data_IF_403372720908
#
_entry.id   IF_403372720908
#
_cell.length_a   1.000
_cell.length_b   1.000
_cell.length_c   1.000
_cell.angle_alpha   90.00
_cell.angle_beta   90.00
_cell.angle_gamma   90.00
#
_symmetry.space_group_name_H-M   'P 1'
#
loop_
_entity.id
_entity.type
_entity.pdbx_description
1 polymer ?
#
# COMPACT_ATOMS: atom_id res chain seq x y z
N UNK A 1 34.61 28.72 -14.38
CA UNK A 1 33.38 28.04 -14.49
C UNK A 1 32.44 28.88 -14.79
N UNK A 2 31.34 28.71 -15.80
CA UNK A 2 29.96 29.59 -15.75
C UNK A 2 29.09 29.79 -14.47
N UNK A 3 27.84 30.83 -14.07
CA UNK A 3 27.36 30.73 -13.11
C UNK A 3 25.94 29.87 -13.97
N UNK A 4 25.85 29.62 -14.92
CA UNK A 4 24.77 28.80 -14.94
C UNK A 4 24.90 26.93 -14.23
N UNK A 5 26.33 26.42 -14.44
CA UNK A 5 27.09 25.20 -13.94
C UNK A 5 26.82 25.41 -12.27
N UNK A 6 26.96 26.27 -11.69
CA UNK A 6 26.77 26.07 -10.25
C UNK A 6 25.16 26.31 -9.78
N UNK A 7 24.34 27.20 -10.74
CA UNK A 7 23.04 26.50 -10.35
C UNK A 7 22.16 25.38 -10.87
N UNK A 8 23.00 25.14 -11.83
CA UNK A 8 22.60 23.23 -11.70
C UNK A 8 22.85 22.13 -10.37
N UNK A 9 24.31 22.74 -10.47
CA UNK A 9 24.28 21.62 -9.22
C UNK A 9 23.47 22.46 -7.49
N UNK A 10 23.21 23.67 -7.28
CA UNK A 10 23.05 23.33 -5.76
C UNK A 10 21.24 22.93 -5.93
N UNK A 11 20.70 23.20 -7.07
CA UNK A 11 19.70 22.52 -7.15
C UNK A 11 19.22 21.26 -7.02
N UNK A 12 19.99 20.18 -7.67
CA UNK A 12 20.72 18.86 -7.94
C UNK A 12 20.63 18.51 -6.33
N UNK A 13 21.38 19.11 -5.14
CA UNK A 13 21.74 18.98 -4.30
C UNK A 13 20.04 19.55 -3.31
N UNK A 14 19.62 20.66 -3.58
CA UNK A 14 18.18 20.80 -2.67
C UNK A 14 17.38 19.73 -2.95
N UNK A 15 17.57 19.46 -3.99
CA UNK A 15 16.39 18.31 -4.21
C UNK A 15 16.68 17.16 -3.81
N UNK A 16 17.93 16.94 -3.93
CA UNK A 16 18.19 15.21 -3.17
C UNK A 16 17.91 15.85 -1.55
N UNK A 17 18.49 16.91 -1.04
CA UNK A 17 18.12 16.76 0.53
C UNK A 17 16.55 16.80 1.49
N UNK A 18 15.43 17.27 -0.11
CA UNK A 18 14.45 17.71 0.22
C UNK A 18 13.70 16.04 0.07
N UNK A 19 14.22 15.54 -1.43
CA UNK A 19 13.52 14.48 -1.04
C UNK A 19 14.13 13.08 -0.01
N UNK A 20 15.27 13.40 0.58
CA UNK A 20 15.57 12.39 1.58
C UNK A 20 14.91 12.83 2.87
N UNK A 21 14.64 14.19 3.27
CA UNK A 21 13.85 14.70 4.12
C UNK A 21 12.22 13.80 3.95
N UNK A 22 11.70 14.13 3.02
CA UNK A 22 10.44 13.70 3.24
C UNK A 22 10.67 12.68 3.24
N UNK A 23 11.45 11.42 2.39
CA UNK A 23 11.58 9.91 2.67
C UNK A 23 12.03 9.58 3.66
N UNK A 24 12.17 10.41 4.67
CA UNK A 24 12.63 10.19 6.17
C UNK A 24 11.32 10.20 7.36
N UNK A 25 10.71 11.38 6.24
CA UNK A 25 9.52 11.69 7.33
C UNK A 25 8.55 10.24 7.17
N UNK A 26 8.08 10.00 5.56
CA UNK A 26 7.40 9.20 5.72
C UNK A 26 7.45 7.98 6.23
N UNK A 27 8.78 7.40 6.49
CA UNK A 27 9.39 6.04 7.16
C UNK A 27 8.75 6.74 8.77
N UNK A 28 9.25 7.81 9.18
CA UNK A 28 9.20 8.12 10.61
C UNK A 28 7.23 7.77 11.04
N UNK A 29 6.88 8.31 9.99
CA UNK A 29 5.19 8.06 10.29
C UNK A 29 4.60 6.74 10.30
N UNK A 30 5.30 5.87 9.68
CA UNK A 30 5.28 4.50 9.46
C UNK A 30 5.40 3.69 11.02
N UNK A 31 6.71 3.76 11.09
CA UNK A 31 7.43 4.00 12.64
C UNK A 31 6.16 4.27 13.59
N UNK A 32 5.55 5.54 13.54
CA UNK A 32 4.92 6.43 14.78
C UNK A 32 3.80 5.49 14.64
N UNK A 33 3.33 4.60 13.63
CA UNK A 33 2.03 4.25 13.61
C UNK A 33 2.16 2.70 13.76
N UNK A 34 3.24 2.06 13.65
CA UNK A 34 3.39 1.11 13.95
C UNK A 34 3.74 0.49 15.46
N UNK A 35 3.84 1.43 16.73
CA UNK A 35 3.72 0.99 17.40
C UNK A 35 2.75 0.77 18.45
N UNK A 36 1.94 1.85 18.09
CA UNK A 36 0.25 1.42 18.53
C UNK A 36 -0.29 0.48 18.24
N UNK A 37 -0.03 0.25 16.99
CA UNK A 37 -0.80 -1.51 16.65
C UNK A 37 0.27 -2.18 17.02
N UNK A 38 1.45 -2.43 17.24
CA UNK A 38 1.88 -3.87 18.16
C UNK A 38 1.60 -3.67 19.58
N UNK A 39 0.87 -2.45 20.02
CA UNK A 39 0.72 -2.40 21.48
C UNK A 39 -0.68 -2.99 21.41
N UNK A 40 -1.59 -2.91 20.55
CA UNK A 40 -3.21 -3.56 20.06
C UNK A 40 -2.86 -5.14 19.84
N UNK A 41 -2.28 -5.33 18.89
CA UNK A 41 -1.70 -6.62 18.80
C UNK A 41 -1.09 -7.58 19.76
N UNK A 42 -0.10 -7.07 20.66
CA UNK A 42 0.02 -7.67 21.91
C UNK A 42 -0.87 -7.84 22.98
N UNK A 43 -1.75 -6.70 22.97
CA UNK A 43 -3.01 -6.71 23.86
C UNK A 43 -4.42 -7.87 23.38
N UNK A 44 -4.20 -7.57 22.52
CA UNK A 44 -5.24 -8.99 21.73
C UNK A 44 -4.79 -10.56 21.73
N UNK A 45 -3.43 -10.23 21.56
CA UNK A 45 -3.23 -11.56 22.01
C UNK A 45 -3.62 -12.67 22.64
N UNK A 46 -3.65 -14.25 21.70
CA UNK A 46 -4.83 -15.09 22.35
C UNK A 46 -5.88 -15.13 22.78
N UNK A 47 -6.63 -14.00 22.38
CA UNK A 47 -8.26 -14.02 21.87
C UNK A 47 -8.48 -14.45 20.97
N UNK A 48 -9.67 -15.05 20.56
CA UNK A 48 -9.67 -15.24 19.01
C UNK A 48 -11.28 -14.27 18.51
N UNK A 49 -10.72 -13.96 17.80
CA UNK A 49 -11.71 -12.47 17.50
C UNK A 49 -12.36 -13.34 16.09
N UNK A 50 -13.78 -12.42 15.49
CA UNK A 50 -14.02 -12.99 14.53
C UNK A 50 -13.12 -12.01 13.33
N UNK A 51 -12.30 -11.20 13.27
CA UNK A 51 -11.35 -10.24 12.94
C UNK A 51 -10.00 -11.10 12.28
N UNK A 52 -9.99 -12.42 13.16
CA UNK A 52 -8.76 -13.36 13.36
C UNK A 52 -8.85 -14.03 12.11
N UNK A 53 -8.59 -13.21 10.62
CA UNK A 53 -8.68 -14.20 9.60
C UNK A 53 -8.04 -15.20 8.96
N UNK A 54 -7.00 -14.86 9.54
CA UNK A 54 -6.14 -15.86 9.44
C UNK A 54 -5.73 -17.29 10.62
N UNK A 55 -6.53 -17.22 11.82
CA UNK A 55 -6.42 -18.21 12.90
C UNK A 55 -5.16 -17.88 13.53
N UNK A 56 -4.72 -16.99 13.80
CA UNK A 56 -3.61 -17.00 14.32
C UNK A 56 -3.79 -16.35 15.84
N UNK A 57 -4.84 -16.57 16.35
CA UNK A 57 -5.14 -15.91 18.05
C UNK A 57 -4.52 -14.41 17.87
N UNK A 58 -5.18 -13.43 16.95
CA UNK A 58 -5.20 -12.12 17.31
C UNK A 58 -3.24 -11.83 16.35
N UNK A 59 -2.44 -12.57 15.78
CA UNK A 59 -1.53 -12.37 15.43
C UNK A 59 -1.39 -12.01 14.04
N UNK A 60 -2.70 -12.29 13.45
CA UNK A 60 -2.66 -11.74 11.86
C UNK A 60 -1.95 -10.50 11.54
N UNK A 61 -2.75 -9.22 12.05
CA UNK A 61 -1.82 -8.10 12.03
C UNK A 61 -0.39 -8.06 11.95
N UNK A 62 0.31 -8.88 12.83
CA UNK A 62 1.81 -8.86 12.65
C UNK A 62 2.35 -8.66 11.45
N UNK A 63 1.85 -9.75 10.29
CA UNK A 63 2.30 -9.85 9.14
C UNK A 63 2.27 -8.54 8.34
N UNK A 64 1.00 -7.68 8.46
CA UNK A 64 1.09 -6.79 8.06
C UNK A 64 1.76 -5.55 8.67
N UNK A 65 1.95 -5.40 9.70
CA UNK A 65 2.81 -4.39 10.68
C UNK A 65 4.52 -4.80 9.83
N UNK A 66 5.29 -6.05 9.94
CA UNK A 66 6.24 -6.63 8.95
C UNK A 66 6.16 -5.87 7.77
N UNK A 67 4.86 -5.91 6.88
CA UNK A 67 5.12 -5.68 5.71
C UNK A 67 5.29 -4.26 5.38
N UNK A 68 4.45 -3.33 6.53
CA UNK A 68 4.30 -1.99 6.32
C UNK A 68 5.91 -1.45 6.34
N UNK A 69 6.82 -2.05 7.68
CA UNK A 69 8.09 -1.64 7.89
C UNK A 69 8.81 -1.97 7.04
N UNK A 70 8.80 -3.21 6.28
CA UNK A 70 9.71 -3.60 5.51
C UNK A 70 9.50 -3.14 4.18
N UNK A 71 8.49 -2.22 3.44
CA UNK A 71 7.97 -1.41 2.30
C UNK A 71 8.35 0.18 2.83
N UNK A 72 7.93 0.65 4.04
CA UNK A 72 8.39 1.75 4.65
C UNK A 72 10.21 2.12 4.06
N UNK A 73 10.52 1.05 4.84
CA UNK A 73 12.39 1.30 5.17
C UNK A 73 12.66 1.20 3.40
N UNK A 74 12.09 -0.47 3.52
CA UNK A 74 13.15 -0.34 1.20
C UNK A 74 12.68 1.14 0.85
N UNK A 75 11.69 1.25 0.61
CA UNK A 75 11.10 2.87 -0.04
C UNK A 75 12.13 3.94 0.33
N UNK A 76 12.27 4.43 1.73
CA UNK A 76 12.75 5.40 2.02
C UNK A 76 14.30 5.44 1.78
N UNK A 77 14.83 4.23 2.09
CA UNK A 77 15.96 3.79 1.48
C UNK A 77 16.54 3.60 -0.27
N UNK A 78 15.77 3.56 -0.90
CA UNK A 78 15.68 3.89 -2.47
C UNK A 78 15.36 4.87 -2.64
N UNK A 79 14.14 5.93 -2.23
CA UNK A 79 14.06 7.08 -1.88
C UNK A 79 14.92 8.28 -2.02
N UNK A 80 15.70 8.01 -1.08
CA UNK A 80 16.94 8.81 -0.70
C UNK A 80 17.90 8.93 -1.29
N UNK A 81 18.37 7.32 -1.97
CA UNK A 81 19.68 6.82 -2.76
C UNK A 81 19.46 7.53 -4.25
N UNK A 82 17.94 7.02 -4.76
CA UNK A 82 17.24 7.61 -5.63
C UNK A 82 16.76 8.40 -6.14
N UNK A 83 16.52 9.78 -5.81
CA UNK A 83 15.09 10.70 -5.70
C UNK A 83 14.45 10.51 -7.02
N UNK A 84 14.84 10.45 -8.27
CA UNK A 84 14.46 10.14 -9.18
C UNK A 84 13.69 9.01 -9.81
N UNK A 85 14.04 7.65 -8.91
CA UNK A 85 13.19 6.85 -9.00
C UNK A 85 11.67 6.14 -8.31
N UNK A 86 11.02 6.16 -9.27
CA UNK A 86 9.93 6.48 -8.43
C UNK A 86 9.29 5.32 -7.64
N UNK A 87 10.02 4.25 -7.97
CA UNK A 87 9.69 2.83 -7.13
C UNK A 87 9.84 2.92 -5.51
N UNK A 88 10.95 3.74 -5.12
CA UNK A 88 11.23 4.13 -3.84
C UNK A 88 10.21 5.06 -3.15
N UNK A 89 9.60 5.77 -3.67
CA UNK A 89 8.17 6.43 -3.27
C UNK A 89 6.88 5.65 -3.33
N UNK A 90 6.46 4.88 -4.30
CA UNK A 90 5.55 3.94 -4.54
C UNK A 90 6.20 3.08 -3.54
N UNK A 91 6.60 2.52 -3.20
CA UNK A 91 6.91 1.48 -1.98
C UNK A 91 6.89 2.38 -0.38
N UNK A 92 7.06 3.55 -0.09
CA UNK A 92 6.65 4.66 1.05
C UNK A 92 5.00 4.63 1.40
N UNK A 93 4.22 4.62 0.00
CA UNK A 93 3.00 4.57 -0.03
C UNK A 93 2.46 3.75 0.28
N UNK A 94 3.03 2.56 -0.45
CA UNK A 94 2.41 1.23 -0.12
C UNK A 94 2.96 0.83 1.17
N UNK A 95 3.66 0.84 2.04
CA UNK A 95 4.10 0.83 3.90
C UNK A 95 2.49 1.98 4.11
N UNK A 96 2.90 2.96 3.84
CA UNK A 96 1.73 4.08 4.61
C UNK A 96 0.65 3.52 4.42
N UNK A 97 0.30 2.92 3.52
CA UNK A 97 -1.01 2.19 3.65
C UNK A 97 -1.90 1.40 4.16
N UNK A 98 -0.66 0.21 3.60
CA UNK A 98 -0.61 -0.53 4.84
C UNK A 98 -1.18 -0.26 6.57
N UNK A 99 0.37 0.53 6.91
CA UNK A 99 -0.05 0.82 8.29
C UNK A 99 -1.19 1.93 8.41
N UNK A 100 -1.47 2.80 7.46
CA UNK A 100 -2.91 3.75 7.99
C UNK A 100 -4.31 2.52 7.79
N UNK A 101 -4.63 1.82 7.53
CA UNK A 101 -5.20 0.79 7.09
C UNK A 101 -5.18 -0.16 8.73
N UNK A 102 -4.15 -0.93 8.87
CA UNK A 102 -3.73 -1.64 9.78
C UNK A 102 -3.85 -1.07 11.38
N UNK A 103 -3.53 -0.04 11.41
CA UNK A 103 -3.97 0.52 12.74
C UNK A 103 -5.08 0.62 13.37
N UNK A 104 -6.36 1.44 12.35
CA UNK A 104 -7.62 1.47 12.81
C UNK A 104 -8.19 0.27 12.57
N UNK A 105 -7.77 -1.08 12.05
CA UNK A 105 -8.09 -2.58 12.29
C UNK A 105 -8.02 -3.03 13.38
N UNK A 106 -7.03 -2.98 13.68
CA UNK A 106 -6.29 -3.68 15.27
C UNK A 106 -7.47 -3.14 15.94
N UNK A 107 -7.59 -1.11 16.29
CA UNK A 107 -8.26 -0.55 17.06
C UNK A 107 -9.68 -0.93 17.11
N UNK A 108 -10.21 -1.07 16.09
CA UNK A 108 -12.00 -1.80 15.67
C UNK A 108 -11.98 -3.08 16.43
N UNK A 109 -10.94 -3.91 15.96
CA UNK A 109 -10.88 -5.29 16.69
C UNK A 109 -11.12 -5.44 18.37
N UNK A 110 -10.18 -4.58 18.81
CA UNK A 110 -10.05 -4.55 20.27
C UNK A 110 -11.72 -3.86 20.83
N UNK A 111 -11.73 -2.90 20.59
CA UNK A 111 -12.53 -2.15 21.04
C UNK A 111 -14.24 -2.45 20.61
N UNK A 112 -14.19 -3.24 19.94
CA UNK A 112 -15.79 -4.22 19.57
C UNK A 112 -15.77 -5.32 19.56
N UNK A 113 -14.32 -6.13 19.89
CA UNK A 113 -14.09 -7.72 20.05
C UNK A 113 -14.17 -8.40 20.84
N UNK A 114 -12.47 -7.94 21.47
CA UNK A 114 -11.61 -8.18 22.38
C UNK A 114 -11.65 -7.68 23.50
N UNK A 115 -12.38 -6.43 23.87
CA UNK A 115 -13.01 -5.83 25.27
C UNK A 115 -14.10 -5.13 24.47
N UNK A 116 -14.91 -4.98 24.90
CA UNK A 116 -16.31 -4.54 24.43
C UNK A 116 -16.49 -3.31 25.18
N UNK A 117 -16.68 -1.91 24.81
CA UNK A 117 -16.71 -0.55 25.20
C UNK A 117 -15.60 -0.25 26.11
N UNK A 118 -14.45 -1.01 26.79
CA UNK A 118 -13.07 -0.38 26.94
C UNK A 118 -12.47 0.79 26.81
N UNK A 119 -12.27 1.02 25.34
CA UNK A 119 -12.45 2.17 24.40
C UNK A 119 -14.31 2.33 23.67
N UNK A 120 -13.48 3.89 23.05
CA UNK A 120 -13.90 4.85 22.76
C UNK A 120 -13.77 5.26 21.14
N UNK A 121 -14.84 4.64 19.98
CA UNK A 121 -14.84 5.13 18.64
C UNK A 121 -14.09 3.66 18.47
N UNK A 122 -14.67 2.52 18.54
CA UNK A 122 -13.93 1.39 17.97
C UNK A 122 -15.21 1.54 16.40
N UNK A 123 -16.50 1.95 16.33
CA UNK A 123 -17.09 1.95 15.18
C UNK A 123 -16.44 2.80 13.96
N UNK A 124 -16.06 4.28 14.86
CA UNK A 124 -15.10 5.36 13.67
C UNK A 124 -13.96 4.84 13.30
N UNK A 125 -12.99 3.57 14.07
CA UNK A 125 -12.01 3.14 13.40
C UNK A 125 -12.28 2.28 12.45
N UNK A 126 -12.95 1.51 12.33
CA UNK A 126 -13.80 0.65 11.78
C UNK A 126 -13.84 1.63 10.19
N UNK A 127 -14.68 2.44 10.07
CA UNK A 127 -14.43 3.24 9.24
C UNK A 127 -14.05 3.51 8.72
N UNK A 128 -12.59 4.04 9.58
CA UNK A 128 -11.23 4.40 9.17
C UNK A 128 -10.53 3.49 8.14
N UNK A 129 -10.71 2.66 8.69
CA UNK A 129 -9.96 1.08 7.83
C UNK A 129 -10.45 0.92 6.16
N UNK A 130 -12.27 1.23 6.33
CA UNK A 130 -12.63 1.28 5.53
C UNK A 130 -12.67 1.87 3.92
N UNK A 131 -11.72 2.92 4.48
CA UNK A 131 -11.68 4.53 3.72
C UNK A 131 -10.14 4.71 2.68
N UNK A 132 -9.54 3.73 2.97
CA UNK A 132 -7.92 4.25 2.91
C UNK A 132 -6.86 2.50 3.06
N UNK A 133 -7.43 1.87 3.63
CA UNK A 133 -6.29 0.64 3.83
C UNK A 133 -5.68 0.15 3.24
N UNK A 134 -5.45 -1.48 2.95
CA UNK A 134 -4.72 -2.31 2.17
C UNK A 134 -5.08 -2.31 0.78
N UNK A 135 -6.42 -2.22 0.63
CA UNK A 135 -6.51 -2.86 -1.12
C UNK A 135 -6.20 -2.01 -1.90
N UNK A 136 -5.71 -0.73 -2.04
CA UNK A 136 -5.09 0.06 -3.04
C UNK A 136 -3.94 -0.39 -3.04
N UNK A 137 -2.98 -0.93 -2.03
CA UNK A 137 -1.58 -1.08 -2.25
C UNK A 137 -1.35 -2.26 -2.92
N UNK A 138 -2.35 -3.03 -3.34
CA UNK A 138 -2.28 -4.00 -4.03
C UNK A 138 -1.76 -3.79 -5.64
N UNK A 139 -2.97 -2.68 -6.76
CA UNK A 139 -2.40 -2.14 -7.62
C UNK A 139 -1.22 -1.15 -7.40
N UNK A 140 -0.62 -0.62 -6.41
CA UNK A 140 0.65 -0.19 -6.36
C UNK A 140 1.54 -1.59 -6.51
N UNK A 141 1.34 -1.98 -5.96
CA UNK A 141 2.68 -3.64 -6.12
C UNK A 141 2.55 -3.58 -7.37
N UNK A 142 1.76 -3.90 -8.00
CA UNK A 142 1.71 -4.36 -9.94
C UNK A 142 2.49 -3.21 -10.77
N UNK A 143 2.48 -1.96 -10.00
CA UNK A 143 3.09 -0.41 -10.65
C UNK A 143 4.61 -0.78 -10.48
N UNK A 144 4.87 -1.00 -9.34
CA UNK A 144 6.17 -0.75 -8.42
C UNK A 144 6.88 -2.46 -9.23
N UNK A 145 6.86 -3.04 -9.67
CA UNK A 145 6.90 -3.92 -10.57
C UNK A 145 6.98 -4.19 -12.12
N UNK A 146 5.97 -3.09 -12.60
CA UNK A 146 6.27 -3.11 -14.12
C UNK A 146 7.58 -1.96 -14.16
N UNK A 147 7.65 -1.41 -13.12
CA UNK A 147 8.65 0.02 -13.48
C UNK A 147 10.04 -0.48 -12.62
N UNK A 148 10.28 -1.44 -11.61
CA UNK A 148 11.43 -2.12 -11.59
C UNK A 148 12.54 -2.56 -12.23
N UNK A 149 13.63 -2.68 -12.81
CA UNK A 149 14.36 -1.99 -11.28
C UNK A 149 14.71 0.02 -11.78
N UNK A 150 14.49 0.18 -12.96
CA UNK A 150 14.97 1.31 -13.30
C UNK A 150 13.75 2.90 -13.27
N UNK A 151 12.80 2.23 -12.84
CA UNK A 151 11.66 3.49 -12.31
C UNK A 151 11.12 3.55 -13.66
N UNK A 152 10.88 2.94 -14.84
CA UNK A 152 10.51 3.39 -15.94
C UNK A 152 9.81 1.54 -16.92
N UNK A 153 9.13 1.96 -17.24
CA UNK A 153 8.18 0.65 -17.75
C UNK A 153 9.20 0.59 -19.20
N UNK A 154 9.20 -1.03 -19.33
CA UNK A 154 10.23 -1.59 -20.28
C UNK A 154 10.34 -1.31 -21.65
N UNK A 155 8.83 -0.67 -22.20
CA UNK A 155 8.40 -0.23 -23.40
C UNK A 155 6.92 0.22 -23.46
N UNK A 156 6.71 0.93 -24.49
CA UNK A 156 5.16 1.42 -24.72
C UNK A 156 4.05 0.40 -24.58
N UNK A 157 4.30 -0.90 -24.63
CA UNK A 157 3.32 -2.14 -24.69
C UNK A 157 2.82 -2.17 -23.75
N UNK A 158 3.73 -1.75 -22.05
CA UNK A 158 3.30 -1.56 -21.31
C UNK A 158 2.54 -1.02 -19.95
N UNK A 159 2.13 0.20 -21.00
CA UNK A 159 1.00 1.28 -20.34
C UNK A 159 0.07 1.09 -20.27
N UNK A 160 -0.67 0.03 -20.75
CA UNK A 160 -2.20 -0.52 -20.16
C UNK A 160 -1.90 -1.23 -19.19
N UNK A 161 -1.24 -2.43 -18.52
CA UNK A 161 -0.57 -2.61 -17.38
C UNK A 161 -0.87 -2.30 -16.30
N UNK A 162 0.55 -0.82 -16.22
CA UNK A 162 0.85 0.36 -15.40
C UNK A 162 -1.19 0.79 -15.04
N UNK A 163 -1.57 1.75 -16.18
CA UNK A 163 -2.39 2.01 -15.88
C UNK A 163 -3.98 1.12 -15.52
N UNK A 164 -4.17 -0.12 -16.04
CA UNK A 164 -4.66 -1.15 -15.39
C UNK A 164 -4.50 -1.48 -13.84
N UNK A 165 -3.13 -1.01 -13.24
CA UNK A 165 -2.82 -1.10 -11.85
C UNK A 165 -3.33 0.42 -11.19
N UNK A 166 -3.01 1.20 -11.63
CA UNK A 166 -3.64 2.68 -11.38
C UNK A 166 -5.19 2.45 -11.10
N UNK A 167 -5.90 2.24 -12.44
CA UNK A 167 -7.09 2.03 -12.03
C UNK A 167 -7.51 1.48 -11.38
N UNK A 168 -7.06 0.07 -10.91
CA UNK A 168 -7.68 -1.00 -10.34
C UNK A 168 -7.26 -0.40 -8.62
N UNK A 169 -6.24 0.37 -8.03
CA UNK A 169 -6.31 0.66 -7.17
C UNK A 169 -7.09 1.58 -6.50
N UNK A 170 -7.19 2.56 -7.66
CA UNK A 170 -8.54 3.87 -7.33
C UNK A 170 -9.85 3.50 -7.41
N UNK A 171 -10.44 2.29 -8.18
CA UNK A 171 -11.48 1.75 -8.49
C UNK A 171 -11.77 0.86 -7.34
N UNK A 172 -10.82 -0.14 -6.47
CA UNK A 172 -11.02 -0.03 -5.05
C UNK A 172 -11.14 0.70 -3.75
N UNK A 173 -10.44 1.89 -3.74
CA UNK A 173 -10.41 2.62 -2.80
C UNK A 173 -11.84 3.55 -3.24
N UNK A 174 -12.08 3.90 -4.25
CA UNK A 174 -13.52 4.31 -4.32
C UNK A 174 -14.47 3.26 -4.26
N UNK A 175 -14.70 2.10 -4.90
CA UNK A 175 -15.91 0.79 -4.28
C UNK A 175 -15.90 0.88 -3.14
N UNK A 176 -14.76 0.83 -2.33
CA UNK A 176 -14.79 0.07 -0.98
C UNK A 176 -15.17 1.45 0.36
N UNK A 177 -14.91 2.34 -0.20
CA UNK A 177 -14.80 3.82 0.63
C UNK A 177 -16.86 4.08 0.50
N UNK A 178 -16.84 3.82 -0.68
CA UNK A 178 -18.35 4.89 -0.86
C UNK A 178 -19.43 3.73 -1.14
N UNK A 179 -19.72 2.34 -1.23
CA UNK A 179 -20.13 1.36 -1.01
C UNK A 179 -21.32 1.09 0.63
N UNK A 180 -22.49 1.51 -0.38
CA UNK A 180 -23.60 1.63 0.99
C UNK A 180 -24.28 0.43 1.55
N UNK A 181 -24.25 0.79 2.94
CA UNK A 181 -24.59 -0.51 3.88
C UNK A 181 -23.91 -1.07 4.52
N UNK A 182 -23.70 -2.30 5.42
CA UNK A 182 -22.35 -2.80 6.24
C UNK A 182 -21.41 -2.62 5.82
N UNK A 183 -20.36 -2.27 6.58
CA UNK A 183 -18.90 -2.54 6.27
C UNK A 183 -19.08 -4.03 5.81
N UNK A 184 -17.25 -4.66 5.13
CA UNK A 184 -16.93 -6.18 4.97
C UNK A 184 -16.94 -6.80 6.30
N UNK A 185 -16.71 -8.00 6.64
CA UNK A 185 -16.59 -8.98 7.68
C UNK A 185 -15.38 -8.15 7.97
N UNK A 186 -14.47 -8.10 9.03
CA UNK A 186 -15.46 -8.26 10.01
C UNK A 186 -16.49 -7.62 10.75
N UNK A 187 -16.64 -6.30 10.16
CA UNK A 187 -17.29 -5.19 10.95
C UNK A 187 -18.30 -4.86 10.21
N UNK A 188 -19.18 -5.84 10.21
CA UNK A 188 -20.74 -5.83 9.58
C UNK A 188 -21.34 -4.76 10.48
N UNK A 189 -21.49 -5.02 11.99
CA UNK A 189 -22.13 -4.61 12.85
C UNK A 189 -21.86 -3.24 12.56
N UNK A 190 -21.55 -2.28 11.87
CA UNK A 190 -20.85 -1.34 11.60
C UNK A 190 -21.50 -0.56 10.12
N UNK A 191 -22.48 0.30 9.93
CA UNK A 191 -22.59 0.77 8.35
C UNK A 191 -21.75 1.62 8.14
N UNK A 192 -21.56 1.40 6.61
CA UNK A 192 -20.50 3.16 5.56
C UNK A 192 -21.78 3.86 5.86
N UNK A 193 -21.00 5.05 6.77
CA UNK A 193 -21.50 6.54 6.59
C UNK A 193 -21.74 7.41 5.64
N UNK A 194 -19.97 6.56 4.86
CA UNK A 194 -19.60 7.58 3.09
C UNK A 194 -20.90 6.66 2.20
N UNK A 195 -21.37 5.82 2.80
CA UNK A 195 -22.51 4.94 1.50
C UNK A 195 -23.21 5.85 0.29
N UNK A 196 -22.59 5.79 -1.11
CA UNK A 196 -23.68 7.12 -2.10
C UNK A 196 -23.88 5.86 -3.28
N UNK A 197 -24.76 6.15 -3.75
CA UNK A 197 -25.73 5.46 -5.00
C UNK A 197 -25.71 4.33 -4.70
N UNK A 198 -25.77 3.19 -5.58
CA UNK A 198 -26.23 1.43 -5.26
C UNK A 198 -25.08 1.04 -4.59
N UNK A 199 -25.22 0.12 -4.29
CA UNK A 199 -24.30 -1.35 -3.60
C UNK A 199 -23.34 -2.03 -4.84
N UNK A 200 -24.84 -2.45 -5.32
CA UNK A 200 -24.63 -3.50 -6.51
C UNK A 200 -23.04 -2.40 -7.47
N UNK A 201 -23.52 -1.37 -7.42
CA UNK A 201 -22.33 -0.29 -8.27
C UNK A 201 -21.18 -0.21 -7.45
N UNK A 202 -20.94 0.08 -6.78
CA UNK A 202 -19.86 -0.24 -5.83
C UNK A 202 -19.12 -1.40 -5.73
N UNK A 203 -20.06 -2.29 -5.46
CA UNK A 203 -19.54 -3.88 -5.13
C UNK A 203 -18.63 -3.89 -6.34
N UNK A 204 -19.51 -4.25 -7.55
CA UNK A 204 -19.18 -3.83 -9.10
C UNK A 204 -17.49 -3.37 -9.58
N UNK A 205 -17.58 -2.21 -8.89
CA UNK A 205 -16.47 -1.23 -9.19
C UNK A 205 -15.48 -1.78 -7.99
N UNK A 206 -15.18 -2.62 -7.37
CA UNK A 206 -14.27 -2.71 -5.87
C UNK A 206 -13.92 -4.39 -6.60
N UNK A 207 -15.15 -4.99 -7.07
CA UNK A 207 -14.64 -5.97 -8.04
C UNK A 207 -13.73 -6.01 -9.20
N UNK A 208 -13.86 -4.83 -9.80
CA UNK A 208 -12.99 -4.88 -11.12
C UNK A 208 -11.64 -4.02 -10.92
N UNK A 209 -11.66 -3.29 -9.45
CA UNK A 209 -10.27 -3.58 -8.88
C UNK A 209 -9.48 -4.18 -8.44
N UNK A 210 -10.29 -5.30 -7.71
CA UNK A 210 -9.35 -6.53 -7.64
C UNK A 210 -9.12 -7.15 -8.94
N UNK A 211 -9.48 -7.06 -9.74
CA UNK A 211 -9.27 -7.73 -11.11
C UNK A 211 -8.41 -7.20 -12.03
N UNK A 212 -8.72 -5.98 -11.54
CA UNK A 212 -7.71 -4.74 -12.95
C UNK A 212 -6.06 -5.25 -11.79
N UNK A 213 -6.08 -5.13 -10.80
CA UNK A 213 -4.93 -5.14 -9.87
C UNK A 213 -4.26 -6.52 -9.86
N UNK A 214 -5.00 -7.60 -9.95
CA UNK A 214 -4.54 -9.01 -10.17
C UNK A 214 -3.92 -9.18 -11.48
N UNK A 215 -4.63 -9.04 -12.59
CA UNK A 215 -4.38 -9.01 -13.88
C UNK A 215 -2.58 -7.57 -14.34
N UNK A 216 -3.07 -6.80 -13.27
CA UNK A 216 -1.37 -5.94 -13.31
C UNK A 216 -0.46 -6.07 -12.51
N UNK A 217 -0.54 -7.35 -11.54
CA UNK A 217 0.61 -8.40 -10.71
C UNK A 217 0.66 -8.81 -11.98
N UNK A 218 -0.05 -9.82 -11.91
CA UNK A 218 0.65 -11.01 -13.49
C UNK A 218 1.18 -10.52 -14.57
N UNK A 219 0.85 -9.05 -15.28
CA UNK A 219 1.57 -8.84 -15.97
C UNK A 219 3.17 -8.46 -15.89
N UNK A 220 2.78 -7.82 -14.54
CA UNK A 220 4.41 -7.45 -13.80
C UNK A 220 5.31 -8.45 -13.61
N UNK A 221 4.95 -9.63 -13.54
CA UNK A 221 5.44 -10.89 -12.94
C UNK A 221 6.17 -11.42 -14.37
N UNK A 222 5.16 -11.14 -15.49
CA UNK A 222 5.54 -11.34 -16.85
C UNK A 222 6.48 -10.44 -17.72
N UNK A 223 6.43 -9.23 -17.12
CA UNK A 223 7.01 -7.83 -17.71
C UNK A 223 8.80 -8.69 -16.82
N UNK A 224 8.78 -8.94 -15.56
CA UNK A 224 10.03 -9.23 -15.29
C UNK A 224 10.43 -10.47 -15.73
N UNK A 225 10.00 -11.26 -16.18
CA UNK A 225 10.37 -12.81 -16.35
C UNK A 225 11.03 -12.49 -17.75
N UNK A 226 10.16 -11.79 -18.75
CA UNK A 226 10.60 -11.65 -19.91
C UNK A 226 12.44 -10.53 -20.18
N UNK A 227 12.46 -9.72 -19.20
CA UNK A 227 13.45 -9.07 -19.02
C UNK A 227 14.78 -9.99 -18.64
N UNK A 228 14.69 -10.37 -17.36
CA UNK A 228 15.49 -11.90 -17.22
C UNK A 228 15.91 -12.36 -18.03
N UNK A 229 14.81 -13.03 -18.73
CA UNK A 229 15.60 -13.91 -20.17
C UNK A 229 16.11 -12.78 -20.94
N UNK A 230 15.91 -12.36 -21.32
CA UNK A 230 16.40 -11.40 -22.71
C UNK A 230 17.99 -10.83 -22.12
N UNK A 231 18.37 -10.48 -20.51
CA UNK A 231 19.65 -10.17 -20.08
C UNK A 231 20.48 -11.47 -20.38
N UNK A 232 19.61 -12.48 -20.10
CA UNK A 232 20.87 -13.56 -20.02
C UNK A 232 21.22 -14.43 -21.58
N UNK A 233 20.39 -13.67 -22.87
CA UNK A 233 20.62 -13.91 -23.83
C UNK A 233 21.09 -12.63 -24.67
N UNK A 234 21.50 -11.55 -23.88
CA UNK A 234 22.58 -10.88 -24.27
C UNK A 234 23.88 -11.29 -23.72
N UNK A 235 24.11 -11.98 -22.36
CA UNK A 235 25.36 -12.15 -22.24
C UNK A 235 25.60 -13.14 -23.23
N UNK A 236 24.95 -14.30 -23.45
CA UNK A 236 25.62 -15.40 -24.39
C UNK A 236 25.28 -14.48 -26.18
N UNK A 237 25.35 -13.81 -26.59
CA UNK A 237 25.76 -12.88 -27.81
C UNK A 237 27.22 -12.40 -27.34
N UNK A 238 27.79 -11.94 -26.06
CA UNK A 238 29.09 -11.43 -25.84
C UNK A 238 30.03 -12.24 -25.77
N UNK A 239 29.53 -13.54 -25.45
CA UNK A 239 30.75 -14.52 -25.21
C UNK A 239 30.89 -15.44 -26.48
#
# INVERSE_FOLDING_TARGET
MSPRVTRGIRRKHDAAVTARRAAGLAWALCVAIALPTLVLLVLGAGESTPADEFGLAGFGGLAFLVAALAFATTGALVASRLPSNPVGWIFCVIGFLIAAGDLPHQYADYALYVSPGSLPGGETAAVLQNLGGLPPAFGLLGLSLLLFPDGRLASRRWRPAAAAALIGAAALAVGLAFRPGPLDEPFEVVSNPFGVGSFELMDSLSGLGWLLSAVAVALAAASMIIRLRRSSGQERQQL
#
